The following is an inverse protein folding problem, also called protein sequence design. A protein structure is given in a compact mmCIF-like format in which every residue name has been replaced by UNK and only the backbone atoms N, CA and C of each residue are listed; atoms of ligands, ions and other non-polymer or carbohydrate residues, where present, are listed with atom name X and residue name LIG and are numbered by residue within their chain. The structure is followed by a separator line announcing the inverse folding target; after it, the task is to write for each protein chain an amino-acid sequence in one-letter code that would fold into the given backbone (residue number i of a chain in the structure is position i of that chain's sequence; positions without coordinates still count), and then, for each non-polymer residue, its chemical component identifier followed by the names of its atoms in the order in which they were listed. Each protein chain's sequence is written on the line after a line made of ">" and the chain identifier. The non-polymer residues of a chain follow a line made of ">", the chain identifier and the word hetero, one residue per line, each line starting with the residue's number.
data_IF_812433899123
#
_entry.id   IF_812433899123
#
_cell.length_a   1.000
_cell.length_b   1.000
_cell.length_c   1.000
_cell.angle_alpha   90.00
_cell.angle_beta   90.00
_cell.angle_gamma   90.00
#
_symmetry.space_group_name_H-M   'P 1'
#
loop_
_entity.id
_entity.type
_entity.pdbx_description
1 polymer ?
#
# COMPACT_ATOMS: atom_id res chain seq x y z
N UNK A 1 48.97 -16.59 46.85
CA UNK A 1 48.19 -17.62 45.53
C UNK A 1 46.96 -16.71 44.88
N UNK A 2 47.17 -16.00 43.78
CA UNK A 2 48.43 -16.05 42.77
C UNK A 2 47.81 -16.93 41.19
N UNK A 3 47.56 -15.72 40.46
CA UNK A 3 47.08 -16.19 38.69
C UNK A 3 45.77 -15.34 38.62
N UNK A 4 45.24 -15.38 37.50
CA UNK A 4 46.07 -14.61 36.55
C UNK A 4 45.31 -13.36 35.08
N UNK A 5 45.66 -12.71 35.32
CA UNK A 5 44.95 -11.99 34.27
C UNK A 5 45.71 -12.30 33.14
N UNK A 6 44.75 -12.42 31.28
CA UNK A 6 45.62 -12.70 30.49
C UNK A 6 44.22 -11.96 30.01
N UNK A 7 44.51 -11.02 29.17
CA UNK A 7 45.64 -10.15 27.86
C UNK A 7 44.28 -10.54 26.80
N UNK A 8 43.44 -9.48 26.38
CA UNK A 8 42.98 -9.16 25.15
C UNK A 8 44.34 -8.65 24.31
N UNK A 9 44.82 -9.09 23.13
CA UNK A 9 45.64 -9.03 22.09
C UNK A 9 44.24 -8.66 20.74
N UNK A 10 45.17 -7.48 20.37
CA UNK A 10 44.15 -6.83 18.97
C UNK A 10 44.18 -7.95 17.67
N UNK A 11 43.01 -8.27 17.77
CA UNK A 11 43.08 -9.04 15.99
C UNK A 11 42.74 -7.97 15.18
N UNK A 12 43.50 -7.46 14.39
CA UNK A 12 44.17 -6.40 13.02
C UNK A 12 43.82 -7.73 11.94
N UNK A 13 42.40 -7.66 11.81
CA UNK A 13 42.11 -8.25 10.66
C UNK A 13 41.06 -7.56 9.82
N UNK A 14 42.16 -6.81 8.79
CA UNK A 14 41.42 -6.06 7.50
C UNK A 14 40.93 -6.65 6.73
N UNK A 15 39.47 -6.96 6.48
CA UNK A 15 39.22 -7.35 5.34
C UNK A 15 37.77 -6.09 5.26
N UNK A 16 38.02 -5.29 4.31
CA UNK A 16 37.21 -4.69 3.88
C UNK A 16 35.98 -4.70 3.83
N UNK A 17 35.36 -4.20 4.82
CA UNK A 17 33.42 -3.88 4.57
C UNK A 17 33.02 -2.46 4.45
N UNK A 18 32.64 -2.23 3.44
CA UNK A 18 32.20 -0.97 2.82
C UNK A 18 30.69 -0.80 3.72
N UNK A 19 31.00 -0.50 5.57
CA UNK A 19 29.69 0.07 5.81
C UNK A 19 28.76 0.37 5.36
N UNK A 20 27.85 0.29 5.10
CA UNK A 20 26.24 0.47 4.77
C UNK A 20 25.82 1.68 5.75
N UNK A 21 25.92 3.21 5.38
CA UNK A 21 25.27 4.26 6.27
C UNK A 21 23.98 3.78 7.03
N UNK A 22 23.69 3.58 8.09
CA UNK A 22 22.38 3.70 8.93
C UNK A 22 21.18 4.40 8.19
N UNK A 23 20.63 4.07 7.79
CA UNK A 23 19.12 4.70 6.83
C UNK A 23 18.25 5.16 7.56
N UNK A 24 18.19 5.33 9.13
CA UNK A 24 17.50 6.52 9.56
C UNK A 24 18.69 7.51 10.32
N UNK A 25 19.41 7.75 10.13
CA UNK A 25 20.36 8.70 10.43
C UNK A 25 20.24 9.68 9.34
N UNK A 26 20.32 8.97 7.47
CA UNK A 26 20.55 9.84 6.72
C UNK A 26 19.38 10.14 6.26
N UNK A 27 18.48 9.42 6.76
CA UNK A 27 16.76 10.10 6.39
C UNK A 27 16.40 11.21 6.81
N UNK A 28 16.81 11.30 7.88
CA UNK A 28 16.55 12.61 9.02
C UNK A 28 17.51 13.53 8.73
N UNK A 29 18.75 13.36 7.75
CA UNK A 29 19.21 14.58 7.70
C UNK A 29 18.93 15.64 6.42
N UNK A 30 18.71 14.53 5.21
CA UNK A 30 18.53 14.73 3.99
C UNK A 30 17.25 14.74 3.07
N UNK A 31 16.57 14.32 4.06
CA UNK A 31 15.32 14.58 3.30
C UNK A 31 14.35 13.28 2.43
N UNK A 32 15.98 12.09 1.80
CA UNK A 32 15.52 10.94 1.33
C UNK A 32 16.90 9.66 1.13
N UNK A 33 16.70 8.58 1.31
CA UNK A 33 17.81 7.10 1.45
C UNK A 33 18.32 7.76 -0.05
N UNK A 34 19.47 6.93 -0.33
CA UNK A 34 20.30 6.76 -1.34
C UNK A 34 19.75 5.38 -2.05
N UNK A 35 19.12 4.53 -1.28
CA UNK A 35 18.64 3.23 -1.66
C UNK A 35 16.92 3.65 -2.60
N UNK A 36 16.47 4.50 -2.42
CA UNK A 36 15.03 5.59 -3.18
C UNK A 36 15.76 6.01 -4.50
N UNK A 37 16.85 6.19 -5.06
CA UNK A 37 17.04 6.93 -5.98
C UNK A 37 16.47 6.20 -7.28
N UNK A 38 15.42 6.89 -8.08
CA UNK A 38 15.63 6.74 -9.78
C UNK A 38 16.75 6.78 -10.17
N UNK A 39 17.07 5.38 -11.31
CA UNK A 39 18.28 5.90 -11.87
C UNK A 39 17.99 6.15 -13.65
N UNK A 40 17.29 7.41 -13.71
CA UNK A 40 17.16 8.00 -14.90
C UNK A 40 17.49 9.23 -14.81
N UNK A 41 18.38 9.76 -14.81
CA UNK A 41 18.79 11.61 -14.91
C UNK A 41 20.00 11.66 -15.35
N UNK A 42 20.60 10.79 -16.49
CA UNK A 42 21.56 11.29 -17.11
C UNK A 42 21.31 12.24 -18.34
N UNK A 43 21.39 12.97 -18.35
CA UNK A 43 21.61 14.34 -19.81
C UNK A 43 22.83 13.77 -20.26
N UNK A 44 22.38 13.09 -21.95
CA UNK A 44 22.77 13.19 -22.58
C UNK A 44 22.98 13.95 -23.91
N UNK A 45 23.93 15.35 -23.84
CA UNK A 45 24.44 16.50 -24.08
C UNK A 45 24.59 15.42 -26.01
N UNK A 46 24.09 15.13 -26.75
CA UNK A 46 24.85 15.24 -27.87
C UNK A 46 23.33 14.15 -29.20
N UNK A 47 23.60 14.61 -29.95
CA UNK A 47 22.39 14.25 -31.32
C UNK A 47 21.20 15.39 -31.27
N UNK A 48 21.11 16.23 -31.64
CA UNK A 48 19.80 17.00 -32.66
C UNK A 48 18.97 15.81 -33.11
N UNK A 49 17.97 15.58 -32.73
CA UNK A 49 16.55 15.51 -33.28
C UNK A 49 15.08 14.84 -33.15
N UNK A 50 14.19 15.73 -33.25
CA UNK A 50 13.28 15.95 -32.51
C UNK A 50 12.34 14.53 -32.76
N UNK A 51 12.49 13.31 -32.51
CA UNK A 51 11.60 11.88 -32.48
C UNK A 51 10.52 11.99 -31.34
N UNK A 52 9.54 12.49 -31.35
CA UNK A 52 8.51 12.34 -29.96
C UNK A 52 8.56 10.53 -30.37
N UNK A 53 9.25 9.73 -29.67
CA UNK A 53 8.89 8.57 -28.90
C UNK A 53 7.86 9.16 -27.97
N UNK A 54 6.82 9.21 -28.24
CA UNK A 54 5.50 9.23 -26.93
C UNK A 54 5.51 7.97 -26.17
N UNK A 55 6.64 8.10 -25.37
CA UNK A 55 6.91 6.45 -24.28
C UNK A 55 5.73 6.93 -23.59
N UNK A 56 5.06 5.39 -23.17
CA UNK A 56 4.15 5.31 -22.15
C UNK A 56 4.58 5.03 -21.29
N UNK A 57 4.49 5.97 -19.90
CA UNK A 57 5.19 5.60 -18.87
C UNK A 57 4.90 4.52 -18.15
N UNK A 58 5.49 3.84 -17.58
CA UNK A 58 5.64 2.51 -17.09
C UNK A 58 4.29 2.38 -16.55
N UNK A 59 3.55 1.20 -16.61
CA UNK A 59 2.27 0.97 -15.79
C UNK A 59 2.40 0.40 -14.51
N UNK A 60 2.14 1.52 -13.34
CA UNK A 60 2.25 1.03 -12.01
C UNK A 60 0.69 0.08 -12.06
N UNK A 61 0.78 -0.96 -11.41
CA UNK A 61 -0.06 -1.60 -11.12
C UNK A 61 -1.22 -1.14 -10.19
N UNK A 62 -2.60 -1.15 -9.73
CA UNK A 62 -3.29 -0.32 -8.58
C UNK A 62 -3.15 -1.13 -7.59
N UNK A 63 -2.06 -1.88 -7.31
CA UNK A 63 -1.76 -3.12 -6.07
C UNK A 63 -0.84 -1.74 -5.32
N UNK A 64 -0.16 -1.01 -5.72
CA UNK A 64 1.05 -0.15 -4.82
C UNK A 64 -0.55 0.72 -3.98
N UNK A 65 -1.37 1.07 -3.88
CA UNK A 65 -2.27 1.71 -3.12
C UNK A 65 -2.48 1.02 -1.92
N UNK A 66 -2.24 -0.21 -1.66
CA UNK A 66 -2.51 -1.01 -0.41
C UNK A 66 -1.30 -0.54 0.77
N UNK A 67 -0.13 -0.46 -0.37
CA UNK A 67 1.35 -0.65 0.90
C UNK A 67 0.85 1.58 1.05
N UNK A 68 0.59 2.20 0.52
CA UNK A 68 0.32 3.02 0.75
C UNK A 68 -0.54 3.67 1.95
N UNK A 69 -1.84 3.22 1.35
CA UNK A 69 -2.99 3.01 2.19
C UNK A 69 -2.81 3.40 3.70
N UNK A 70 -1.99 1.53 4.15
CA UNK A 70 -1.39 1.37 5.25
C UNK A 70 -0.13 2.46 6.09
N UNK A 71 0.83 2.13 5.06
CA UNK A 71 2.00 3.74 5.53
C UNK A 71 1.05 5.29 6.12
N UNK A 72 0.15 5.48 5.14
CA UNK A 72 -0.53 6.78 5.85
C UNK A 72 -1.44 6.84 7.12
N UNK A 73 -1.73 5.28 7.48
CA UNK A 73 -2.55 4.83 8.18
C UNK A 73 -1.57 4.63 9.81
N UNK A 74 -0.29 4.44 9.55
CA UNK A 74 0.63 4.12 10.56
C UNK A 74 1.09 5.57 10.79
N UNK A 75 1.49 6.98 9.78
CA UNK A 75 2.58 8.13 9.95
C UNK A 75 1.11 9.29 10.68
N UNK A 76 -0.26 8.83 10.40
CA UNK A 76 -1.41 9.84 10.48
C UNK A 76 -2.62 9.55 10.65
N UNK A 77 -3.21 8.14 10.40
CA UNK A 77 -4.51 8.19 10.95
C UNK A 77 -4.34 7.56 12.59
N UNK A 78 -3.36 6.49 13.17
CA UNK A 78 -3.39 5.77 14.20
C UNK A 78 -2.59 6.74 15.29
N UNK A 79 -1.78 7.09 14.93
CA UNK A 79 -1.09 8.89 16.13
C UNK A 79 -1.75 9.36 16.17
N UNK A 80 -2.79 9.37 15.06
CA UNK A 80 -4.02 10.83 15.49
C UNK A 80 -5.37 9.87 16.70
N UNK A 81 -5.51 8.88 16.50
CA UNK A 81 -6.47 8.43 17.21
C UNK A 81 -5.78 7.67 18.62
N UNK A 82 -4.79 7.69 18.78
CA UNK A 82 -4.06 7.10 20.19
C UNK A 82 -3.89 8.55 20.99
N UNK A 83 -3.08 9.50 20.16
CA UNK A 83 -3.17 10.92 21.10
C UNK A 83 -4.68 11.45 21.31
N UNK A 84 -5.45 11.51 20.61
CA UNK A 84 -6.86 12.30 21.01
C UNK A 84 -7.40 10.93 21.60
N UNK A 85 -7.52 9.78 22.09
CA UNK A 85 -8.09 8.98 23.00
C UNK A 85 -7.17 8.70 24.51
N UNK A 86 -5.51 9.68 24.29
CA UNK A 86 -4.87 9.32 25.45
C UNK A 86 -4.77 7.92 25.64
N UNK A 87 -4.55 6.82 25.02
CA UNK A 87 -3.99 5.81 25.02
C UNK A 87 -3.01 4.82 24.48
N UNK A 88 -1.72 5.33 24.43
CA UNK A 88 -0.62 4.49 23.98
C UNK A 88 -0.94 3.25 23.82
N UNK A 89 -0.40 2.61 21.92
CA UNK A 89 -0.27 1.30 21.52
C UNK A 89 -2.06 1.09 21.00
N UNK A 90 -2.75 1.50 20.91
CA UNK A 90 -4.59 1.34 21.03
C UNK A 90 -4.45 0.78 19.86
N UNK A 91 -3.62 1.07 18.62
CA UNK A 91 -3.80 0.53 17.30
C UNK A 91 -2.42 -0.14 17.08
N UNK A 92 -1.40 -0.67 17.81
CA UNK A 92 -0.28 -1.81 17.35
C UNK A 92 -0.51 -3.00 17.07
N UNK A 93 -1.91 -3.12 17.06
CA UNK A 93 -2.25 -4.50 16.82
C UNK A 93 -2.68 -5.17 14.77
N UNK A 94 -3.24 -3.45 14.84
CA UNK A 94 -2.95 -3.28 13.48
C UNK A 94 -1.81 -2.71 12.74
N UNK A 95 -0.89 -1.88 13.45
CA UNK A 95 1.04 -2.16 13.01
C UNK A 95 1.55 -3.32 13.02
N UNK A 96 1.09 -4.22 13.80
CA UNK A 96 2.05 -5.33 13.83
C UNK A 96 1.78 -6.61 12.61
N UNK A 97 0.18 -6.34 12.31
CA UNK A 97 -0.24 -6.95 11.12
C UNK A 97 -0.45 -6.42 9.55
N UNK A 98 0.18 -4.86 9.67
CA UNK A 98 0.74 -4.56 8.53
C UNK A 98 2.20 -4.93 7.89
N UNK A 99 3.29 -5.14 9.08
CA UNK A 99 3.96 -5.12 9.30
C UNK A 99 4.34 -6.93 9.05
N UNK A 100 3.60 -7.82 9.19
CA UNK A 100 3.26 -9.34 8.41
C UNK A 100 3.06 -9.07 7.20
N UNK A 101 2.08 -8.63 6.35
CA UNK A 101 2.06 -9.27 5.20
C UNK A 101 2.56 -8.37 4.08
N UNK A 102 3.58 -6.86 4.23
CA UNK A 102 3.97 -6.24 3.55
C UNK A 102 5.08 -6.54 2.82
N UNK A 103 6.06 -7.33 3.83
CA UNK A 103 7.19 -8.28 2.92
C UNK A 103 6.40 -8.67 2.02
N UNK A 104 5.68 -10.05 1.87
CA UNK A 104 4.90 -11.03 0.96
C UNK A 104 4.43 -9.65 -0.28
N UNK A 105 3.48 -8.92 0.11
CA UNK A 105 3.31 -8.13 -0.29
C UNK A 105 3.84 -7.52 -1.84
N UNK A 106 5.23 -7.02 -0.89
CA UNK A 106 6.35 -5.91 -1.79
C UNK A 106 6.93 -7.00 -2.61
N UNK A 107 7.68 -8.14 -2.34
CA UNK A 107 7.81 -8.98 -3.12
C UNK A 107 6.98 -9.45 -4.54
N UNK A 108 5.20 -9.45 -4.35
CA UNK A 108 4.31 -9.81 -5.15
C UNK A 108 4.52 -8.54 -6.14
N UNK A 109 4.69 -7.55 -5.35
CA UNK A 109 4.59 -6.05 -6.34
C UNK A 109 5.37 -5.65 -7.31
N UNK A 110 6.83 -6.38 -6.76
CA UNK A 110 7.87 -6.43 -7.91
C UNK A 110 8.18 -7.21 -8.80
N UNK A 111 7.34 -8.48 -8.38
CA UNK A 111 7.20 -9.59 -9.50
C UNK A 111 6.16 -8.96 -10.39
N UNK A 112 5.20 -8.56 -10.21
CA UNK A 112 4.55 -8.24 -11.40
C UNK A 112 4.75 -6.75 -11.78
N UNK A 113 6.43 -6.10 -11.43
CA UNK A 113 6.68 -4.49 -12.23
C UNK A 113 7.94 -5.10 -12.94
N UNK A 114 8.41 -6.41 -12.51
CA UNK A 114 9.49 -7.11 -13.70
C UNK A 114 8.77 -7.51 -14.33
N UNK A 115 7.84 -8.57 -14.84
CA UNK A 115 6.94 -9.00 -15.64
C UNK A 115 6.34 -8.24 -16.67
N UNK A 116 6.25 -6.85 -16.28
CA UNK A 116 5.49 -5.55 -17.27
C UNK A 116 6.51 -5.21 -18.09
N UNK A 117 7.78 -4.88 -17.23
CA UNK A 117 9.14 -4.45 -17.98
C UNK A 117 9.64 -4.80 -19.16
N UNK A 118 9.53 -4.52 -20.42
CA UNK A 118 9.95 -4.98 -21.52
C UNK A 118 11.54 -5.32 -21.38
N UNK A 119 12.39 -4.90 -20.55
CA UNK A 119 13.25 -5.07 -20.04
C UNK A 119 13.88 -5.73 -19.39
N UNK A 120 13.20 -6.51 -17.93
CA UNK A 120 13.52 -7.24 -17.36
C UNK A 120 13.68 -8.80 -17.94
N UNK A 121 13.99 -9.69 -17.38
CA UNK A 121 14.29 -11.28 -17.74
C UNK A 121 12.62 -11.75 -16.94
N UNK A 122 12.03 -11.37 -16.15
CA UNK A 122 11.61 -12.09 -15.29
C UNK A 122 10.14 -12.23 -16.71
N UNK A 123 9.51 -12.95 -16.55
CA UNK A 123 8.24 -13.84 -17.31
C UNK A 123 7.10 -14.18 -16.34
N UNK A 124 5.85 -13.95 -16.61
CA UNK A 124 4.73 -14.19 -15.87
C UNK A 124 4.51 -15.63 -16.16
N UNK A 125 4.55 -16.14 -14.58
CA UNK A 125 4.19 -18.02 -14.90
C UNK A 125 3.08 -17.73 -13.55
N UNK A 126 2.28 -18.09 -13.93
CA UNK A 126 0.40 -18.42 -13.00
C UNK A 126 1.03 -19.16 -11.55
N UNK A 127 1.98 -20.01 -11.78
CA UNK A 127 1.85 -20.45 -10.71
C UNK A 127 2.62 -20.11 -9.68
N UNK A 128 3.67 -19.11 -9.67
CA UNK A 128 4.50 -18.36 -9.29
C UNK A 128 3.80 -17.46 -8.91
N UNK A 129 3.01 -16.44 -9.65
CA UNK A 129 2.08 -15.31 -9.49
C UNK A 129 0.86 -15.78 -7.71
N UNK A 130 0.34 -17.41 -8.19
CA UNK A 130 -0.51 -17.52 -7.47
C UNK A 130 0.23 -17.99 -5.95
N UNK A 131 1.48 -18.06 -5.80
CA UNK A 131 2.27 -18.71 -4.41
C UNK A 131 2.34 -17.53 -4.07
N UNK A 132 3.00 -16.37 -4.76
CA UNK A 132 3.12 -15.06 -3.89
C UNK A 132 2.11 -14.51 -3.84
N UNK A 133 0.78 -14.75 -3.82
CA UNK A 133 -0.46 -14.22 -3.27
C UNK A 133 -0.74 -15.09 -1.78
N UNK A 134 -0.93 -16.61 -2.10
CA UNK A 134 -0.91 -17.19 -0.91
C UNK A 134 0.23 -17.18 -0.11
N UNK A 135 1.18 -16.44 -0.54
CA UNK A 135 2.17 -16.22 0.63
C UNK A 135 2.49 -14.71 1.94
N UNK A 136 0.92 -13.99 1.31
CA UNK A 136 0.82 -12.53 1.75
C UNK A 136 -0.40 -12.65 1.96
N UNK A 137 -1.58 -13.15 0.97
CA UNK A 137 -2.83 -13.01 1.58
C UNK A 137 -3.82 -13.45 2.93
N UNK A 138 -3.33 -14.61 3.36
CA UNK A 138 -4.17 -14.86 4.77
C UNK A 138 -3.68 -13.73 6.06
N UNK A 139 -2.32 -13.36 5.66
CA UNK A 139 -2.19 -12.16 6.76
C UNK A 139 -3.07 -10.72 6.45
N UNK A 140 -3.01 -10.49 5.20
CA UNK A 140 -3.81 -9.20 4.84
C UNK A 140 -4.86 -9.28 4.99
N UNK A 141 -5.60 -10.57 4.83
CA UNK A 141 -7.49 -10.99 4.98
C UNK A 141 -7.48 -10.76 6.41
N UNK A 142 -6.60 -11.34 7.23
CA UNK A 142 -6.91 -11.44 9.16
C UNK A 142 -6.80 -9.92 9.24
N UNK A 143 -5.77 -8.77 8.71
CA UNK A 143 -5.87 -7.63 9.19
C UNK A 143 -7.04 -7.23 8.92
N UNK A 144 -7.58 -7.14 7.41
CA UNK A 144 -8.52 -6.59 7.06
C UNK A 144 -10.01 -6.73 7.84
N UNK A 145 -9.77 -7.89 8.65
CA UNK A 145 -10.60 -8.40 9.18
C UNK A 145 -11.03 -8.16 10.91
N UNK A 146 -9.90 -8.04 10.88
CA UNK A 146 -9.29 -7.43 12.94
C UNK A 146 -9.45 -5.88 12.82
N UNK A 147 -8.78 -5.32 11.92
CA UNK A 147 -9.01 -3.64 12.27
C UNK A 147 -10.60 -3.40 12.30
N UNK A 148 -11.11 -3.80 11.73
CA UNK A 148 -13.07 -3.19 11.91
C UNK A 148 -13.89 -3.45 13.44
N UNK A 149 -13.43 -4.39 14.05
CA UNK A 149 -13.75 -4.32 15.20
C UNK A 149 -13.10 -3.38 15.88
N UNK A 150 -11.29 -3.18 15.88
CA UNK A 150 -10.89 -2.43 16.33
C UNK A 150 -10.99 -0.71 16.32
N UNK A 151 -11.65 -0.08 14.99
CA UNK A 151 -12.04 1.31 14.65
C UNK A 151 -12.98 1.01 15.47
N UNK A 152 -14.36 0.37 15.43
CA UNK A 152 -15.33 -0.18 15.60
C UNK A 152 -15.47 0.50 17.94
N UNK A 153 -14.40 0.02 18.43
CA UNK A 153 -13.99 -0.05 19.65
C UNK A 153 -13.90 1.34 20.36
N UNK A 154 -13.55 2.50 18.90
CA UNK A 154 -13.22 4.23 19.08
C UNK A 154 -14.14 4.88 19.22
N UNK A 155 -15.52 4.03 19.05
CA UNK A 155 -17.01 4.50 20.00
C UNK A 155 -16.85 5.30 21.37
N UNK A 156 -15.99 4.44 21.87
CA UNK A 156 -16.57 4.93 23.54
C UNK A 156 -15.46 6.65 23.62
N UNK A 157 -14.45 7.18 22.54
CA UNK A 157 -13.99 7.81 22.64
C UNK A 157 -14.99 9.26 22.20
N UNK A 158 -14.71 10.76 22.19
CA UNK A 158 -15.14 11.65 21.77
C UNK A 158 -15.56 11.82 20.26
N UNK A 159 -16.70 11.67 19.58
CA UNK A 159 -16.87 11.11 18.40
C UNK A 159 -16.82 12.25 17.39
N UNK A 160 -16.43 13.45 18.28
CA UNK A 160 -16.38 14.75 16.75
C UNK A 160 -14.70 15.09 16.81
N UNK A 161 -13.85 14.52 17.97
CA UNK A 161 -12.28 14.26 17.51
C UNK A 161 -11.81 13.07 16.98
N UNK A 162 -11.97 12.17 17.00
CA UNK A 162 -12.43 10.93 16.21
C UNK A 162 -12.25 11.19 14.73
N UNK A 163 -13.81 11.74 14.64
CA UNK A 163 -14.23 12.03 13.03
C UNK A 163 -13.06 13.21 12.60
N UNK A 164 -12.40 14.15 13.38
CA UNK A 164 -11.53 15.27 12.67
C UNK A 164 -10.26 14.67 12.64
N UNK A 165 -10.01 13.85 12.95
CA UNK A 165 -8.58 12.67 12.93
C UNK A 165 -8.76 12.23 11.68
N UNK A 166 -10.10 11.13 11.36
CA UNK A 166 -10.24 10.85 9.89
C UNK A 166 -10.54 11.59 8.29
N UNK A 167 -11.33 12.60 9.37
CA UNK A 167 -11.03 13.75 8.10
C UNK A 167 -9.91 14.66 7.59
N UNK A 168 -8.55 14.83 8.75
CA UNK A 168 -7.38 14.96 8.24
C UNK A 168 -6.62 13.88 7.41
N UNK A 169 -6.72 12.69 7.74
CA UNK A 169 -6.21 11.57 6.81
C UNK A 169 -6.81 11.82 5.48
N UNK A 170 -8.35 11.84 4.99
CA UNK A 170 -8.17 11.66 3.92
C UNK A 170 -8.22 12.92 3.15
N UNK A 171 -8.24 14.00 3.97
CA UNK A 171 -7.20 15.36 3.01
C UNK A 171 -5.87 14.83 2.72
N UNK A 172 -4.78 14.17 3.72
CA UNK A 172 -3.80 13.80 2.92
C UNK A 172 -4.01 12.96 1.73
N UNK A 173 -4.77 11.67 2.03
CA UNK A 173 -5.05 10.80 0.44
C UNK A 173 -5.60 11.56 -0.51
N UNK A 174 -6.59 12.62 -0.30
CA UNK A 174 -6.83 13.00 -1.65
C UNK A 174 -5.98 14.04 -2.23
N UNK A 175 -5.09 15.16 -1.31
CA UNK A 175 -3.65 15.49 -1.84
C UNK A 175 -2.91 14.54 -2.21
N UNK A 176 -2.23 13.48 -2.52
CA UNK A 176 -1.50 12.92 -2.43
C UNK A 176 -1.00 12.14 -3.76
N UNK A 177 -0.63 11.94 -4.65
CA UNK A 177 -0.01 11.39 -5.72
C UNK A 177 -0.63 10.47 -6.71
N UNK A 178 -1.63 10.45 -6.09
CA UNK A 178 -2.46 8.93 -6.74
C UNK A 178 -3.26 9.13 -8.20
N UNK A 179 -2.88 8.07 -8.86
CA UNK A 179 -3.62 7.59 -10.19
C UNK A 179 -5.42 7.40 -10.15
N UNK A 180 -5.73 8.93 -10.53
CA UNK A 180 -7.11 8.96 -9.99
C UNK A 180 -8.38 7.61 -10.83
N UNK A 181 -7.37 7.25 -12.08
CA UNK A 181 -7.89 6.31 -13.09
C UNK A 181 -8.01 5.11 -12.40
N UNK A 182 -6.87 4.49 -11.39
CA UNK A 182 -7.32 3.87 -10.45
C UNK A 182 -7.49 3.36 -9.00
N UNK A 183 -7.69 4.69 -8.36
CA UNK A 183 -7.65 4.74 -7.19
C UNK A 183 -9.72 5.02 -7.12
N UNK A 184 -10.42 5.67 -7.84
CA UNK A 184 -11.36 5.74 -8.02
C UNK A 184 -12.62 4.91 -8.17
N UNK A 185 -11.89 4.44 -8.99
CA UNK A 185 -12.78 3.19 -9.41
C UNK A 185 -12.67 1.99 -8.72
N UNK A 186 -11.71 1.63 -7.81
CA UNK A 186 -11.16 0.88 -7.05
C UNK A 186 -12.01 0.93 -5.64
N UNK A 187 -11.98 2.38 -5.19
CA UNK A 187 -12.73 2.80 -4.10
C UNK A 187 -14.31 2.90 -4.19
N UNK A 188 -14.89 3.56 -5.21
CA UNK A 188 -16.15 3.66 -5.88
C UNK A 188 -16.51 2.00 -6.12
N UNK A 189 -15.85 0.95 -6.49
CA UNK A 189 -16.21 -0.10 -6.49
C UNK A 189 -16.12 -1.21 -5.26
N UNK A 190 -15.90 -1.25 -4.64
CA UNK A 190 -15.26 -1.94 -3.24
C UNK A 190 -16.30 -1.00 -2.02
N UNK A 191 -17.70 0.02 -2.08
CA UNK A 191 -18.93 0.42 -1.24
C UNK A 191 -20.01 -0.81 -1.44
N UNK A 192 -20.32 -1.12 -0.51
CA UNK A 192 -21.32 -1.54 -0.39
C UNK A 192 -22.76 -0.81 0.18
N UNK A 193 -23.49 -0.37 -0.26
CA UNK A 193 -24.44 0.31 -0.04
C UNK A 193 -25.84 -0.18 0.99
N UNK A 194 -25.64 -1.49 0.97
CA UNK A 194 -26.70 -2.33 1.33
C UNK A 194 -26.33 -2.49 3.05
N UNK A 195 -24.74 -2.34 3.36
CA UNK A 195 -24.24 -2.11 4.50
C UNK A 195 -24.97 -1.29 5.24
N UNK A 196 -24.99 -1.72 6.42
CA UNK A 196 -25.86 -0.51 7.70
C UNK A 196 -24.56 0.95 7.19
N UNK A 197 -25.05 1.76 7.97
CA UNK A 197 -24.29 2.55 7.58
C UNK A 197 -23.41 3.31 6.43
N UNK A 198 -23.69 2.50 5.70
CA UNK A 198 -22.92 2.76 3.64
C UNK A 198 -23.80 3.45 2.95
N UNK A 199 -24.95 3.78 3.46
CA UNK A 199 -25.94 3.84 2.31
C UNK A 199 -25.70 5.31 1.53
N UNK A 200 -25.07 6.16 2.02
CA UNK A 200 -24.70 7.34 1.83
C UNK A 200 -23.32 7.25 1.36
N UNK A 201 -22.16 6.78 1.66
CA UNK A 201 -21.08 5.86 1.14
C UNK A 201 -21.30 6.15 -0.16
N UNK A 202 -20.13 6.82 -1.51
CA UNK A 202 -19.13 7.56 -0.62
C UNK A 202 -19.59 9.22 -0.76
N UNK A 203 -19.35 9.92 0.42
CA UNK A 203 -19.95 11.32 0.32
C UNK A 203 -19.46 12.29 -0.76
N UNK A 204 -20.10 12.01 -1.65
CA UNK A 204 -19.63 12.63 -3.08
C UNK A 204 -20.91 13.13 -3.89
N UNK A 205 -21.10 13.98 -4.76
CA UNK A 205 -22.23 14.33 -5.82
C UNK A 205 -22.06 12.83 -6.79
N UNK A 206 -23.72 12.52 -7.01
CA UNK A 206 -23.67 11.98 -7.81
C UNK A 206 -23.16 11.32 -9.33
N UNK A 207 -23.31 12.56 -9.79
CA UNK A 207 -22.33 12.75 -11.38
C UNK A 207 -20.92 11.70 -11.22
N UNK A 208 -20.45 12.18 -9.51
CA UNK A 208 -19.07 11.82 -9.63
C UNK A 208 -18.71 10.20 -10.25
N UNK A 209 -19.67 9.54 -9.52
CA UNK A 209 -20.39 8.24 -9.80
C UNK A 209 -20.14 7.99 -11.01
N UNK A 210 -20.74 8.78 -11.72
CA UNK A 210 -21.64 8.33 -13.32
C UNK A 210 -20.23 8.78 -14.13
N UNK A 211 -19.06 9.54 -13.55
CA UNK A 211 -17.84 9.70 -14.29
C UNK A 211 -16.85 8.86 -14.09
N UNK A 212 -16.59 8.33 -12.83
CA UNK A 212 -16.02 7.10 -12.42
C UNK A 212 -16.54 5.80 -13.12
N UNK A 213 -17.88 5.77 -13.02
CA UNK A 213 -18.60 3.95 -13.66
C UNK A 213 -18.16 3.86 -15.06
N UNK A 214 -18.23 5.45 -16.22
CA UNK A 214 -17.93 4.99 -17.20
C UNK A 214 -16.79 5.82 -18.42
N UNK A 215 -16.29 6.85 -17.36
CA UNK A 215 -15.17 7.13 -17.86
C UNK A 215 -13.70 6.85 -17.34
N UNK A 216 -13.35 7.06 -16.12
CA UNK A 216 -12.36 6.55 -14.99
C UNK A 216 -12.15 5.26 -15.10
N UNK A 217 -12.92 4.10 -15.06
CA UNK A 217 -13.20 2.81 -14.67
C UNK A 217 -12.60 2.01 -16.56
N UNK A 218 -12.88 3.04 -17.89
CA UNK A 218 -12.13 2.57 -18.90
C UNK A 218 -11.03 2.34 -19.20
N UNK A 219 -10.00 2.79 -18.61
CA UNK A 219 -8.40 2.05 -18.75
C UNK A 219 -8.16 0.70 -18.21
N UNK A 220 -8.97 0.23 -17.21
CA UNK A 220 -8.91 -1.21 -16.33
C UNK A 220 -9.85 -1.82 -16.24
N UNK A 221 -11.33 -1.44 -17.66
CA UNK A 221 -12.17 -2.51 -17.64
C UNK A 221 -12.54 -3.72 -17.26
N UNK A 222 -11.21 -4.86 -17.58
CA UNK A 222 -11.16 -6.03 -17.16
C UNK A 222 -10.22 -6.17 -16.09
N UNK A 223 -10.01 -5.64 -15.20
CA UNK A 223 -9.82 -5.23 -13.78
C UNK A 223 -10.95 -5.21 -12.46
N UNK A 224 -11.73 -4.13 -13.63
CA UNK A 224 -13.36 -3.93 -12.17
C UNK A 224 -13.90 -4.65 -12.36
N UNK A 225 -14.00 -6.07 -12.67
CA UNK A 225 -14.78 -7.36 -12.92
C UNK A 225 -14.72 -7.96 -11.06
N UNK A 226 -12.96 -8.11 -10.28
CA UNK A 226 -13.06 -8.38 -9.02
C UNK A 226 -13.51 -7.44 -8.17
N UNK A 227 -14.13 -6.26 -8.56
CA UNK A 227 -14.42 -5.29 -7.37
C UNK A 227 -15.55 -6.14 -6.69
N UNK A 228 -15.88 -6.11 -5.07
CA UNK A 228 -16.82 -6.90 -4.52
C UNK A 228 -18.19 -5.97 -4.81
N UNK A 229 -18.37 -4.56 -5.35
CA UNK A 229 -19.83 -4.25 -6.00
C UNK A 229 -19.35 -3.53 -7.25
N UNK A 230 -20.85 -2.96 -7.52
CA UNK A 230 -20.68 -2.38 -8.84
C UNK A 230 -19.80 -0.75 -8.19
N UNK A 231 -19.92 -0.34 -9.22
CA UNK A 231 -19.68 1.24 -9.25
C UNK A 231 -20.95 2.10 -8.52
N UNK A 232 -22.11 1.87 -8.25
CA UNK A 232 -23.13 1.71 -7.55
C UNK A 232 -23.54 1.82 -6.20
N UNK A 233 -22.70 0.56 -6.03
CA UNK A 233 -22.70 -0.05 -4.91
C UNK A 233 -23.58 -1.29 -4.29
N UNK A 234 -24.06 -1.73 -5.46
CA UNK A 234 -24.63 -3.08 -5.47
C UNK A 234 -23.61 -4.49 -5.58
N UNK A 235 -23.57 -5.20 -3.86
CA UNK A 235 -22.73 -6.31 -3.98
C UNK A 235 -22.84 -6.95 -5.41
N UNK A 236 -21.34 -7.51 -5.48
CA UNK A 236 -21.75 -8.90 -6.92
C UNK A 236 -21.36 -9.80 -6.54
N UNK A 237 -21.96 -11.24 -6.58
CA UNK A 237 -21.50 -12.58 -6.69
C UNK A 237 -19.99 -13.01 -6.56
N UNK A 238 -19.33 -13.75 -5.85
CA UNK A 238 -18.11 -14.06 -6.15
C UNK A 238 -17.72 -14.70 -7.07
N UNK A 239 -17.66 -14.25 -8.58
CA UNK A 239 -17.52 -14.99 -9.64
C UNK A 239 -16.15 -16.36 -9.58
N UNK A 240 -15.84 -16.34 -8.77
CA UNK A 240 -14.14 -16.96 -9.20
C UNK A 240 -14.04 -17.65 -7.38
N UNK A 241 -14.65 -17.76 -6.80
CA UNK A 241 -14.45 -18.55 -5.14
C UNK A 241 -15.28 -19.93 -5.24
N UNK A 242 -14.84 -20.53 -4.34
CA UNK A 242 -16.00 -21.73 -4.29
C UNK A 242 -16.82 -21.88 -3.63
N UNK A 243 -17.85 -22.47 -4.27
CA UNK A 243 -19.60 -22.11 -4.30
C UNK A 243 -19.86 -22.44 -3.05
N UNK A 244 -21.43 -22.15 -2.39
CA UNK A 244 -21.91 -22.30 -1.65
C UNK A 244 -21.98 -23.92 -1.40
N UNK A 245 -21.89 -24.82 -2.23
CA UNK A 245 -21.86 -26.43 -2.35
C UNK A 245 -20.07 -26.69 -2.24
N UNK A 246 -19.38 -25.99 -2.36
CA UNK A 246 -17.75 -26.63 -1.78
C UNK A 246 -17.21 -26.30 -0.42
N UNK A 247 -18.23 -25.62 0.30
CA UNK A 247 -17.45 -25.28 1.54
C UNK A 247 -18.37 -26.47 3.21
#
# INVERSE_FOLDING_TARGET
>A
MGGSAFQAHPNNGNDGGEGQPDCDLYCKRNGACPQCHDPFLELDISAGTLSQVRRRQPRSPPICQILHHHELEETVLFPGFEREAGVEGIMAANVVQHHEFAPGFDIFVKYVKDCSDDKSEERFEAKKFRQLIDGFAPKLTLHLADEIPTLLSLDKYDEKKMKKIYDDFEKVVKDGDFKKDELYPLVVGSHDKGLKGGEHWPPVPQFVIYLVAYWLSRKYRSAWRFNPCDFFGKKRPLLFGPTVEDR
#
